data_IF_308975573115
#
_entry.id   IF_308975573115
#
_cell.length_a   1.000
_cell.length_b   1.000
_cell.length_c   1.000
_cell.angle_alpha   90.00
_cell.angle_beta   90.00
_cell.angle_gamma   90.00
#
_symmetry.space_group_name_H-M   'P 1'
#
loop_
_entity.id
_entity.type
_entity.pdbx_description
1 polymer ?
#
# COMPACT_ATOMS: atom_id res chain seq x y z
N UNK A 1 20.00 23.31 -23.95
CA UNK A 1 18.79 23.81 -23.54
C UNK A 1 18.16 22.60 -22.71
N UNK A 2 17.62 23.21 -21.77
CA UNK A 2 16.74 22.17 -21.03
C UNK A 2 15.26 21.18 -21.76
N UNK A 3 15.73 20.03 -22.03
CA UNK A 3 14.22 19.50 -22.43
C UNK A 3 13.07 19.36 -21.53
N UNK A 4 11.98 20.65 -22.22
CA UNK A 4 10.96 20.33 -21.47
C UNK A 4 10.27 18.83 -21.00
N UNK A 5 10.01 18.77 -20.07
CA UNK A 5 9.37 17.21 -19.50
C UNK A 5 8.10 17.39 -20.77
N UNK A 6 7.82 16.71 -22.02
CA UNK A 6 6.63 17.13 -22.68
C UNK A 6 5.33 16.50 -22.07
N UNK A 7 5.18 15.89 -21.11
CA UNK A 7 4.45 15.08 -20.11
C UNK A 7 4.25 16.31 -19.27
N UNK A 8 4.87 17.24 -18.67
CA UNK A 8 4.22 18.42 -18.07
C UNK A 8 4.15 19.58 -18.44
N UNK A 9 4.56 19.43 -20.00
CA UNK A 9 3.76 21.15 -20.79
C UNK A 9 2.38 20.73 -21.28
N UNK A 10 2.23 19.15 -21.25
CA UNK A 10 0.36 19.32 -21.29
C UNK A 10 -0.35 20.21 -20.76
N UNK A 11 -1.89 20.95 -21.07
CA UNK A 11 -2.73 21.39 -20.32
C UNK A 11 -3.41 20.38 -19.45
N UNK A 12 -3.82 20.71 -18.13
CA UNK A 12 -4.50 20.11 -17.08
C UNK A 12 -5.11 18.83 -17.43
N UNK A 13 -6.26 19.54 -18.31
CA UNK A 13 -7.17 18.68 -19.36
C UNK A 13 -6.82 17.34 -19.62
N UNK A 14 -6.03 17.48 -19.97
CA UNK A 14 -5.19 16.26 -20.55
C UNK A 14 -4.47 15.31 -19.93
N UNK A 15 -3.60 15.92 -18.53
CA UNK A 15 -3.70 14.97 -17.29
C UNK A 15 -4.70 14.64 -17.17
N UNK A 16 -6.00 15.80 -16.56
CA UNK A 16 -7.29 14.49 -16.22
C UNK A 16 -7.78 13.58 -17.23
N UNK A 17 -7.61 13.74 -18.58
CA UNK A 17 -7.81 12.79 -19.13
C UNK A 17 -6.49 11.83 -18.98
N UNK A 18 -5.64 11.05 -19.36
CA UNK A 18 -4.97 10.61 -18.66
C UNK A 18 -5.10 9.68 -17.80
N UNK A 19 -5.05 10.56 -16.88
CA UNK A 19 -5.47 9.95 -15.48
C UNK A 19 -6.61 8.83 -15.39
N UNK A 20 -7.89 9.07 -15.96
CA UNK A 20 -8.79 8.43 -16.02
C UNK A 20 -8.47 6.87 -16.98
N UNK A 21 -7.55 7.28 -17.46
CA UNK A 21 -7.39 5.90 -18.44
C UNK A 21 -6.35 4.94 -17.15
N UNK A 22 -5.84 5.32 -16.68
CA UNK A 22 -4.72 5.00 -15.74
C UNK A 22 -5.34 4.13 -14.73
N UNK A 23 -4.99 2.43 -14.40
CA UNK A 23 -5.73 1.89 -13.51
C UNK A 23 -4.56 2.19 -12.23
N UNK A 24 -5.40 1.56 -11.12
CA UNK A 24 -5.23 2.06 -9.84
C UNK A 24 -3.15 1.87 -9.57
N UNK A 25 -2.50 0.96 -9.89
CA UNK A 25 -1.39 1.01 -9.74
C UNK A 25 -0.31 1.84 -10.36
N UNK A 26 -0.87 2.17 -11.72
CA UNK A 26 -0.07 3.21 -12.78
C UNK A 26 -0.46 4.52 -11.96
N UNK A 27 -1.56 5.25 -11.50
CA UNK A 27 -1.81 6.06 -10.91
C UNK A 27 -0.77 6.26 -9.50
N UNK A 28 -0.39 5.00 -8.99
CA UNK A 28 0.19 4.94 -8.00
C UNK A 28 1.54 5.23 -8.05
N UNK A 29 2.35 4.78 -9.03
CA UNK A 29 3.68 5.01 -9.88
C UNK A 29 3.70 6.58 -10.01
N UNK A 30 3.02 6.67 -10.62
CA UNK A 30 2.83 8.25 -11.03
C UNK A 30 2.96 9.49 -10.60
N UNK A 31 2.04 9.04 -9.55
CA UNK A 31 2.08 9.79 -7.91
C UNK A 31 3.43 10.13 -7.04
N UNK A 32 4.02 9.16 -7.44
CA UNK A 32 5.21 8.71 -7.01
C UNK A 32 6.49 9.44 -7.72
N UNK A 33 5.97 9.90 -8.89
CA UNK A 33 7.44 10.46 -9.90
C UNK A 33 7.66 11.59 -9.59
N UNK A 34 6.53 12.74 -9.56
CA UNK A 34 7.03 14.23 -9.23
C UNK A 34 6.09 14.84 -8.36
N UNK A 35 6.31 16.10 -7.59
CA UNK A 35 5.43 17.01 -6.94
C UNK A 35 4.32 17.50 -7.42
N UNK A 36 4.23 17.67 -8.77
CA UNK A 36 2.53 18.05 -9.54
C UNK A 36 1.75 16.64 -9.77
N UNK A 37 2.34 15.20 -9.87
CA UNK A 37 1.35 14.60 -10.18
C UNK A 37 0.88 14.09 -8.45
N UNK A 38 1.50 14.18 -7.39
CA UNK A 38 1.49 14.11 -5.71
C UNK A 38 0.40 15.16 -5.88
N UNK A 39 0.36 15.85 -6.20
CA UNK A 39 -0.79 16.89 -6.15
C UNK A 39 -2.05 16.52 -6.68
N UNK A 40 -1.91 16.59 -8.32
CA UNK A 40 -3.36 16.57 -8.37
C UNK A 40 -4.18 14.82 -8.38
N UNK A 41 -3.33 13.72 -8.29
CA UNK A 41 -3.59 12.09 -8.37
C UNK A 41 -4.07 12.36 -6.65
N UNK A 42 -5.19 12.53 -6.25
CA UNK A 42 -5.68 12.13 -4.67
C UNK A 42 -5.07 10.74 -4.41
N UNK A 43 -4.61 10.61 -2.86
CA UNK A 43 -4.34 9.20 -1.87
C UNK A 43 -5.57 8.03 -2.45
N UNK A 44 -4.99 7.18 -3.05
CA UNK A 44 -6.03 5.94 -3.47
C UNK A 44 -6.67 5.41 -1.79
N UNK A 45 -7.78 5.04 -2.18
CA UNK A 45 -8.53 4.00 -1.20
C UNK A 45 -8.24 3.06 -0.87
N UNK A 46 -9.05 1.70 0.04
CA UNK A 46 -8.34 0.66 0.18
C UNK A 46 -8.82 -0.24 -0.66
N UNK A 47 -9.92 -0.30 -1.33
CA UNK A 47 -9.97 -0.82 -2.71
C UNK A 47 -9.54 -0.58 -4.00
N UNK A 48 -8.90 0.40 -4.34
CA UNK A 48 -8.12 0.51 -5.63
C UNK A 48 -6.48 -0.01 -4.91
N UNK A 49 -5.87 0.33 -3.74
CA UNK A 49 -4.74 -0.37 -3.28
C UNK A 49 -4.66 -1.93 -3.12
N UNK A 50 -6.24 -2.42 -3.18
CA UNK A 50 -6.36 -3.88 -3.22
C UNK A 50 -6.88 -4.73 -4.87
N UNK A 51 -6.93 -3.46 -5.88
CA UNK A 51 -6.75 -3.76 -7.35
C UNK A 51 -5.50 -3.66 -7.61
N UNK A 52 -4.70 -2.61 -6.86
CA UNK A 52 -3.27 -2.34 -7.14
C UNK A 52 -2.06 -3.57 -6.91
N UNK A 53 -2.91 -4.60 -5.76
CA UNK A 53 -1.87 -5.62 -5.20
C UNK A 53 -1.82 -6.70 -6.13
N UNK A 54 -3.15 -6.88 -6.68
CA UNK A 54 -3.43 -7.52 -7.77
C UNK A 54 -3.52 -7.91 -9.06
N UNK A 55 -2.33 -6.59 -9.35
CA UNK A 55 -2.21 -5.98 -10.56
C UNK A 55 -0.88 -6.78 -10.46
N UNK A 56 -0.22 -7.14 -12.19
CA UNK A 56 0.99 -7.83 -12.62
C UNK A 56 2.01 -7.21 -11.30
N UNK A 57 2.10 -5.68 -12.08
CA UNK A 57 3.81 -5.25 -10.66
C UNK A 57 3.39 -5.48 -9.09
N UNK A 58 1.86 -5.62 -8.72
CA UNK A 58 1.76 -6.04 -7.48
C UNK A 58 1.95 -7.07 -6.94
N UNK A 59 1.84 -7.71 -7.74
CA UNK A 59 2.40 -9.86 -7.86
C UNK A 59 3.80 -9.78 -7.87
N UNK A 60 4.60 -9.45 -8.95
CA UNK A 60 5.73 -8.93 -9.45
C UNK A 60 6.36 -8.76 -8.28
N UNK A 61 6.49 -7.44 -7.53
CA UNK A 61 7.05 -7.12 -6.26
C UNK A 61 6.48 -7.68 -4.61
N UNK A 62 5.30 -8.61 -5.05
CA UNK A 62 5.20 -9.26 -3.48
C UNK A 62 4.47 -8.25 -2.61
N UNK A 63 3.83 -7.10 -3.18
CA UNK A 63 3.02 -5.92 -3.02
C UNK A 63 1.95 -6.29 -1.98
N UNK A 64 1.22 -5.65 -0.54
CA UNK A 64 0.07 -5.57 -0.10
C UNK A 64 -0.15 -4.30 0.38
N UNK A 65 -1.76 -4.62 0.30
CA UNK A 65 -2.12 -2.86 0.94
C UNK A 65 -2.74 -3.12 2.74
N UNK A 66 -2.25 -2.25 3.07
CA UNK A 66 -2.73 -1.48 4.41
C UNK A 66 -3.87 -1.23 4.59
N UNK A 67 -4.91 -1.72 5.35
CA UNK A 67 -5.96 -0.65 5.76
C UNK A 67 -6.06 0.73 6.08
N UNK A 68 -4.84 0.43 7.46
CA UNK A 68 -4.46 2.05 8.05
C UNK A 68 -3.83 2.99 7.52
N UNK A 69 -2.84 2.79 7.18
CA UNK A 69 -1.97 3.88 6.25
C UNK A 69 -2.31 4.11 5.08
N UNK A 70 -3.43 3.27 4.45
CA UNK A 70 -3.63 3.45 2.80
C UNK A 70 -2.45 3.27 2.36
N UNK A 71 -1.41 2.30 2.44
CA UNK A 71 -0.63 2.52 1.33
C UNK A 71 -0.09 0.76 1.18
N UNK A 72 0.58 0.75 -0.27
CA UNK A 72 1.17 -0.81 -0.62
C UNK A 72 2.73 -0.88 -0.01
N UNK A 73 2.74 -2.04 0.72
CA UNK A 73 4.32 -2.12 1.48
C UNK A 73 4.58 -3.58 0.76
N UNK A 74 6.08 -4.00 0.90
CA UNK A 74 6.67 -5.53 0.52
C UNK A 74 5.47 -6.25 1.59
N UNK A 75 5.82 -7.58 1.21
CA UNK A 75 5.58 -9.00 2.25
C UNK A 75 5.76 -8.49 3.28
N UNK A 76 7.16 -8.39 3.57
CA UNK A 76 8.07 -8.39 4.27
C UNK A 76 7.75 -7.45 5.67
N UNK A 77 6.93 -6.45 5.66
CA UNK A 77 6.17 -5.56 6.37
C UNK A 77 5.10 -5.83 6.98
N UNK A 78 4.57 -7.04 7.05
CA UNK A 78 3.28 -7.74 7.39
C UNK A 78 3.32 -8.80 8.05
N UNK A 79 2.76 -9.72 9.30
CA UNK A 79 3.13 -10.97 9.65
C UNK A 79 2.46 -12.00 8.54
N UNK A 80 3.14 -13.15 9.13
CA UNK A 80 2.57 -13.94 7.42
C UNK A 80 0.82 -14.25 7.62
N UNK A 81 0.68 -14.43 9.16
CA UNK A 81 -0.84 -14.41 9.37
C UNK A 81 -1.78 -12.97 8.44
N UNK A 82 -1.28 -11.90 8.07
CA UNK A 82 -1.57 -11.18 7.57
C UNK A 82 -1.90 -11.33 6.12
N UNK A 83 -1.13 -12.49 5.68
CA UNK A 83 -0.71 -12.31 4.15
C UNK A 83 -1.43 -13.81 3.34
N UNK A 84 -1.90 -14.62 4.48
CA UNK A 84 -2.30 -15.89 4.46
C UNK A 84 -3.93 -16.33 4.68
N UNK A 85 -4.85 -17.39 4.41
CA UNK A 85 -5.87 -17.42 4.28
C UNK A 85 -6.97 -16.24 3.87
N UNK A 86 -7.68 -16.08 4.70
CA UNK A 86 -8.97 -15.36 4.69
C UNK A 86 -8.22 -13.93 4.84
N UNK A 87 -7.34 -13.77 4.69
CA UNK A 87 -6.50 -12.47 4.72
C UNK A 87 -5.39 -12.07 3.26
N UNK A 88 -5.11 -13.57 3.10
CA UNK A 88 -4.22 -13.11 1.36
C UNK A 88 -5.00 -12.13 0.58
N UNK A 89 -4.56 -12.36 -0.89
CA UNK A 89 -4.87 -11.46 -1.78
C UNK A 89 -6.07 -12.60 -2.53
N UNK A 90 -6.99 -10.69 -2.68
CA UNK A 90 -8.03 -11.30 -3.09
C UNK A 90 -8.98 -11.98 -2.08
N UNK A 91 -8.74 -12.67 -0.67
CA UNK A 91 -9.53 -12.94 0.20
C UNK A 91 -10.62 -11.95 0.44
N UNK A 92 -11.71 -12.52 1.44
CA UNK A 92 -12.74 -11.70 2.14
C UNK A 92 -12.30 -10.86 3.33
N UNK A 93 -11.33 -11.36 3.85
CA UNK A 93 -10.81 -10.49 4.83
C UNK A 93 -9.26 -9.61 4.72
N UNK A 94 -9.04 -9.90 3.15
CA UNK A 94 -7.86 -8.54 2.48
C UNK A 94 -7.94 -7.07 3.01
N UNK A 95 -9.30 -6.72 3.42
CA UNK A 95 -9.61 -5.43 3.82
C UNK A 95 -9.35 -5.31 5.38
N UNK A 96 -9.01 -6.30 5.75
CA UNK A 96 -8.33 -5.88 7.58
C UNK A 96 -7.34 -5.92 7.85
N UNK A 97 -5.89 -6.27 6.90
CA UNK A 97 -4.70 -6.39 6.65
C UNK A 97 -4.55 -5.23 7.04
N UNK A 98 -3.60 -5.00 8.22
CA UNK A 98 -2.28 -3.83 8.37
C UNK A 98 -1.03 -4.28 8.33
N UNK A 99 -0.07 -3.09 8.11
CA UNK A 99 1.27 -3.82 8.22
C UNK A 99 1.63 -3.56 9.79
N UNK A 100 3.28 -4.59 9.84
CA UNK A 100 3.52 -4.29 11.06
C UNK A 100 3.72 -2.75 11.96
N UNK A 101 4.02 -1.47 11.18
CA UNK A 101 4.28 -0.47 12.00
C UNK A 101 2.83 0.15 12.12
N UNK A 102 1.83 -0.67 11.54
CA UNK A 102 0.25 0.22 11.62
C UNK A 102 -0.08 -0.49 12.91
N UNK A 103 0.82 -1.89 13.02
CA UNK A 103 -0.01 -2.74 13.83
C UNK A 103 0.48 -2.56 15.33
N UNK A 104 1.75 -2.37 15.56
CA UNK A 104 2.39 -1.69 16.71
C UNK A 104 2.11 -0.40 17.04
N UNK A 105 1.69 0.57 16.00
CA UNK A 105 1.53 1.79 16.46
C UNK A 105 0.15 1.82 16.78
N UNK A 106 -0.66 0.64 16.96
CA UNK A 106 -2.27 1.01 16.93
C UNK A 106 -2.71 1.60 18.49
N UNK A 107 -3.25 2.60 18.59
CA UNK A 107 -3.91 3.22 19.57
C UNK A 107 -5.14 2.36 20.08
N UNK A 108 -5.02 2.19 21.91
CA UNK A 108 -5.42 1.53 22.54
C UNK A 108 -7.43 1.61 22.37
N UNK A 109 -7.99 0.07 21.94
CA UNK A 109 -9.13 -0.33 21.56
C UNK A 109 -9.34 -0.15 20.14
N UNK A 110 -8.23 -0.47 19.03
CA UNK A 110 -8.16 -0.55 17.73
C UNK A 110 -7.46 -1.76 17.72
N UNK A 111 -7.65 -2.75 16.96
CA UNK A 111 -7.18 -3.63 16.17
C UNK A 111 -5.50 -3.45 15.94
N UNK A 112 -4.11 -4.37 16.87
CA UNK A 112 -3.14 -4.07 16.24
C UNK A 112 -2.66 -5.45 17.51
N UNK A 113 -1.10 -5.49 17.42
CA UNK A 113 -0.34 -6.05 18.42
C UNK A 113 -0.25 -5.20 19.65
N UNK A 114 -0.28 -6.13 20.57
CA UNK A 114 -0.29 -5.62 21.91
C UNK A 114 1.42 -6.30 21.97
N UNK A 115 1.73 -5.90 23.37
CA UNK A 115 2.99 -6.17 23.83
C UNK A 115 3.07 -7.46 24.68
N UNK A 116 3.97 -8.52 23.99
CA UNK A 116 4.01 -9.61 24.04
C UNK A 116 3.43 -10.61 22.93
N UNK A 117 2.50 -10.01 22.30
CA UNK A 117 2.28 -10.48 20.79
C UNK A 117 3.69 -11.57 20.04
N UNK A 118 3.55 -12.60 19.39
CA UNK A 118 4.27 -12.90 18.52
C UNK A 118 3.70 -12.72 17.35
N UNK A 119 4.38 -12.31 16.48
CA UNK A 119 4.52 -12.28 15.02
C UNK A 119 5.29 -13.26 14.26
N UNK A 120 5.30 -13.66 12.89
CA UNK A 120 6.03 -14.63 12.15
C UNK A 120 6.20 -13.19 10.87
N UNK A 121 7.56 -13.42 10.46
CA UNK A 121 8.21 -12.66 9.33
C UNK A 121 8.97 -13.74 8.55
N UNK A 122 8.56 -14.21 7.06
CA UNK A 122 8.88 -14.61 6.57
C UNK A 122 9.79 -16.49 7.08
N UNK A 123 8.42 -17.00 8.14
CA UNK A 123 8.35 -18.03 8.81
C UNK A 123 9.38 -18.18 10.40
N UNK A 124 10.06 -16.63 10.16
CA UNK A 124 10.95 -16.59 11.84
C UNK A 124 10.25 -15.82 12.91
N UNK A 125 9.67 -16.46 14.33
CA UNK A 125 8.86 -15.89 15.48
C UNK A 125 9.85 -15.09 15.94
N UNK A 126 9.07 -13.48 16.04
CA UNK A 126 9.27 -12.37 16.80
C UNK A 126 8.40 -12.32 17.87
N UNK A 127 8.58 -11.49 18.94
CA UNK A 127 7.69 -11.17 19.78
C UNK A 127 7.79 -9.07 19.81
N UNK A 128 6.90 -8.35 20.15
CA UNK A 128 6.45 -7.60 20.01
C UNK A 128 6.81 -6.90 21.86
N UNK A 129 8.06 -6.10 22.16
CA UNK A 129 8.50 -5.81 23.22
C UNK A 129 7.81 -5.07 23.65
N UNK A 130 8.01 -5.59 25.22
CA UNK A 130 7.39 -4.38 26.14
C UNK A 130 7.88 -3.28 26.55
N UNK A 131 8.96 -3.09 25.90
CA UNK A 131 10.45 -1.98 26.55
C UNK A 131 10.54 -0.49 25.43
N UNK A 132 9.91 -1.29 23.68
CA UNK A 132 11.12 -0.59 22.91
C UNK A 132 10.06 1.01 22.47
#
# INVERSE_FOLDING_TARGET
>A
EASACPLLALPGELHNKILQQLGPMHRLLLRATCRYFRTIIPPLNLYELLAAEASRIGMERKLYACSFCHRLRPATCFDDSMKEWARGKGARDSIKRFCLDCGVRSPPGRVGYGRGDHIRIKGALFVICFYC
#
